data_IF_186998697159
#
_entry.id   IF_186998697159
#
_cell.length_a   1.000
_cell.length_b   1.000
_cell.length_c   1.000
_cell.angle_alpha   90.00
_cell.angle_beta   90.00
_cell.angle_gamma   90.00
#
_symmetry.space_group_name_H-M   'P 1'
#
loop_
_entity.id
_entity.type
_entity.pdbx_description
1 polymer ?
#
# COMPACT_ATOMS: atom_id res chain seq x y z
N UNK A 1 -11.01 1.31 -7.27
CA UNK A 1 -10.23 0.36 -7.30
C UNK A 1 -10.68 -0.45 -5.99
N UNK A 2 -10.91 -0.18 -4.92
CA UNK A 2 -11.56 -1.47 -3.89
C UNK A 2 -12.56 -2.17 -4.39
N UNK A 3 -13.87 -2.23 -4.88
CA UNK A 3 -14.56 -3.33 -5.64
C UNK A 3 -13.84 -4.03 -6.80
N UNK A 4 -12.66 -3.57 -7.11
CA UNK A 4 -11.75 -4.59 -7.99
C UNK A 4 -11.03 -5.14 -7.17
N UNK A 5 -10.13 -4.71 -6.25
CA UNK A 5 -9.57 -5.50 -4.93
C UNK A 5 -10.21 -6.64 -4.36
N UNK A 6 -11.78 -6.45 -4.02
CA UNK A 6 -12.37 -7.62 -3.65
C UNK A 6 -12.98 -8.37 -4.41
N UNK A 7 -13.48 -8.21 -5.64
CA UNK A 7 -13.18 -8.92 -6.71
C UNK A 7 -12.68 -9.84 -7.03
N UNK A 8 -11.23 -9.87 -7.21
CA UNK A 8 -9.68 -9.85 -7.72
C UNK A 8 -9.29 -11.16 -6.70
N UNK A 9 -9.54 -10.88 -5.35
CA UNK A 9 -8.93 -11.80 -4.07
C UNK A 9 -10.63 -11.71 -2.96
N UNK A 10 -11.18 -12.45 -3.18
CA UNK A 10 -12.83 -12.63 -2.62
C UNK A 10 -12.49 -13.10 -1.15
N UNK A 11 -11.11 -14.08 -1.41
CA UNK A 11 -11.01 -14.70 0.17
C UNK A 11 -9.89 -13.82 0.53
N UNK A 12 -9.55 -12.85 0.56
CA UNK A 12 -8.47 -11.66 1.29
C UNK A 12 -9.60 -10.60 1.64
N UNK A 13 -8.84 -9.67 2.91
CA UNK A 13 -9.40 -8.76 3.70
C UNK A 13 -8.65 -7.51 2.79
N UNK A 14 -9.66 -6.68 1.98
CA UNK A 14 -9.06 -4.95 2.08
C UNK A 14 -9.11 -3.73 2.52
N UNK A 15 -8.95 -3.40 3.55
CA UNK A 15 -8.23 -2.18 3.64
C UNK A 15 -8.09 -1.17 3.53
N UNK A 16 -8.81 -0.34 3.36
CA UNK A 16 -8.89 1.17 2.71
C UNK A 16 -8.53 2.43 3.29
N UNK A 17 -7.09 3.16 2.97
CA UNK A 17 -6.93 4.37 3.62
C UNK A 17 -6.47 3.66 4.93
N UNK A 18 -5.40 2.94 5.09
CA UNK A 18 -4.61 2.67 6.52
C UNK A 18 -3.36 3.33 6.73
N UNK A 19 -3.16 4.05 7.87
CA UNK A 19 -1.75 4.53 8.63
C UNK A 19 -0.88 3.15 8.68
N UNK A 20 -0.08 4.27 8.53
CA UNK A 20 1.64 4.05 8.18
C UNK A 20 2.07 3.26 8.85
N UNK A 21 1.61 4.29 10.29
CA UNK A 21 1.84 3.30 12.14
C UNK A 21 0.99 2.39 12.20
N UNK A 22 -0.08 1.99 11.63
CA UNK A 22 -0.60 0.60 11.71
C UNK A 22 0.21 -0.88 10.92
N UNK A 23 1.40 -0.45 9.96
CA UNK A 23 2.51 -1.21 9.71
C UNK A 23 3.79 -1.17 10.19
N UNK A 24 3.98 -0.05 9.94
CA UNK A 24 5.69 0.38 10.68
C UNK A 24 5.63 1.01 12.03
N UNK A 25 6.65 0.03 12.84
CA UNK A 25 6.88 0.34 14.02
C UNK A 25 8.16 1.23 14.21
N UNK A 26 8.35 1.78 15.08
CA UNK A 26 9.78 2.59 15.68
C UNK A 26 10.01 2.59 16.74
N UNK A 27 11.02 2.33 17.62
CA UNK A 27 11.30 2.95 18.97
C UNK A 27 12.02 4.26 19.06
N UNK A 28 12.25 5.11 17.76
CA UNK A 28 12.61 6.01 17.60
C UNK A 28 11.35 7.78 17.29
N UNK A 29 11.14 8.61 18.25
CA UNK A 29 10.49 9.47 18.13
C UNK A 29 10.35 10.25 16.61
N UNK A 30 11.71 10.55 16.14
CA UNK A 30 12.34 11.32 15.11
C UNK A 30 12.09 10.31 13.97
N UNK A 31 12.12 8.73 13.73
CA UNK A 31 11.56 8.15 12.97
C UNK A 31 10.44 7.91 12.78
N UNK A 32 9.82 7.84 13.83
CA UNK A 32 8.26 7.60 13.93
C UNK A 32 7.64 8.80 13.15
N UNK A 33 7.65 10.23 13.65
CA UNK A 33 7.25 11.40 13.41
C UNK A 33 7.26 11.52 11.89
N UNK A 34 8.15 10.62 10.96
CA UNK A 34 8.04 11.01 9.42
C UNK A 34 7.15 10.18 8.77
N UNK A 35 6.22 8.90 9.62
CA UNK A 35 4.75 8.07 8.99
C UNK A 35 4.26 8.21 9.56
N UNK A 36 3.90 9.14 10.65
CA UNK A 36 2.87 9.31 11.90
C UNK A 36 1.66 9.65 11.13
N UNK A 37 1.86 10.92 9.81
CA UNK A 37 0.76 11.38 9.23
C UNK A 37 0.46 10.53 7.81
N UNK A 38 1.25 9.66 7.86
CA UNK A 38 1.41 8.99 6.05
C UNK A 38 0.31 7.78 6.31
N UNK A 39 -0.18 8.05 4.74
CA UNK A 39 -2.05 6.81 5.10
C UNK A 39 -1.46 6.29 3.68
N UNK A 40 -1.48 4.77 3.22
CA UNK A 40 -1.59 3.80 2.33
C UNK A 40 -3.23 3.48 1.40
N UNK A 41 -3.19 3.63 0.69
CA UNK A 41 -4.30 3.27 -0.35
C UNK A 41 -5.20 2.45 0.35
N UNK A 42 -4.59 1.06 -0.45
CA UNK A 42 -5.46 -0.17 0.24
C UNK A 42 -4.09 -0.82 1.02
N UNK A 43 -4.62 -1.85 1.61
CA UNK A 43 -3.59 -2.69 2.35
C UNK A 43 -4.61 -4.56 2.04
N UNK A 44 -3.92 -5.42 1.11
CA UNK A 44 -4.70 -6.77 1.09
C UNK A 44 -4.20 -7.65 2.53
N UNK A 45 -5.24 -8.11 3.16
CA UNK A 45 -4.94 -9.53 4.21
C UNK A 45 -5.14 -10.61 3.42
N UNK A 46 -4.34 -11.77 4.19
CA UNK A 46 -4.56 -13.10 4.29
C UNK A 46 -5.95 -13.06 5.41
N UNK A 47 -6.21 -14.52 5.45
CA UNK A 47 -7.12 -14.87 6.36
C UNK A 47 -7.00 -14.70 7.90
N UNK A 48 -5.41 -14.80 7.94
CA UNK A 48 -4.36 -14.96 9.46
C UNK A 48 -4.05 -13.51 9.50
N UNK A 49 -4.87 -12.37 8.95
CA UNK A 49 -4.16 -10.74 8.84
C UNK A 49 -3.48 -10.71 8.65
N UNK A 50 -2.29 -11.11 7.74
CA UNK A 50 -1.10 -11.20 7.08
C UNK A 50 -1.27 -10.46 6.42
N UNK A 51 0.02 -9.32 5.98
CA UNK A 51 0.46 -8.13 5.38
C UNK A 51 0.98 -9.09 3.86
N UNK A 52 -0.39 -9.04 2.80
CA UNK A 52 0.45 -9.59 1.37
C UNK A 52 0.67 -8.47 0.82
N UNK A 53 0.00 -7.49 0.19
CA UNK A 53 0.49 -6.35 -0.71
C UNK A 53 -0.04 -4.81 0.60
N UNK A 54 0.53 -3.67 0.41
CA UNK A 54 0.61 -2.60 0.20
C UNK A 54 -0.56 -2.11 -1.15
N UNK A 55 -1.10 -1.24 -1.55
CA UNK A 55 -1.73 -1.13 -2.91
C UNK A 55 -1.67 0.60 -2.95
N UNK A 56 -0.78 1.10 -3.81
CA UNK A 56 -1.39 2.81 -3.66
C UNK A 56 -1.48 3.04 -5.16
N UNK A 57 -2.18 4.15 -5.24
CA UNK A 57 -2.60 4.53 -6.58
C UNK A 57 -2.14 6.15 -7.06
N UNK A 58 -1.73 6.06 -7.89
CA UNK A 58 -0.89 6.97 -7.97
C UNK A 58 -2.06 7.89 -9.42
N UNK A 59 -1.65 9.58 -9.21
CA UNK A 59 -2.23 10.33 -10.31
C UNK A 59 -1.36 10.42 -11.60
N UNK A 60 -1.50 10.84 -12.88
CA UNK A 60 -0.74 10.62 -13.53
C UNK A 60 -0.03 12.46 -13.34
N UNK A 61 -0.81 13.21 -12.55
CA UNK A 61 -0.52 14.34 -12.08
C UNK A 61 0.37 14.78 -11.81
N UNK A 62 1.19 13.87 -10.87
CA UNK A 62 2.55 14.11 -9.82
C UNK A 62 3.52 14.37 -9.97
N UNK A 63 3.52 15.56 -10.90
CA UNK A 63 4.45 16.67 -11.30
C UNK A 63 5.28 17.20 -10.22
N UNK A 64 6.58 16.54 -9.60
CA UNK A 64 6.88 17.34 -8.61
C UNK A 64 6.97 16.77 -7.31
N UNK A 65 6.18 15.57 -7.25
CA UNK A 65 5.83 14.47 -5.53
C UNK A 65 6.40 13.35 -5.64
N UNK A 66 7.26 13.24 -7.24
CA UNK A 66 8.20 11.83 -7.36
C UNK A 66 9.00 11.56 -5.74
N UNK A 67 10.09 12.16 -5.42
CA UNK A 67 10.99 11.64 -4.04
C UNK A 67 9.97 11.73 -2.91
N UNK A 68 9.04 12.07 -2.53
CA UNK A 68 8.04 11.90 -2.09
C UNK A 68 7.45 10.39 -1.64
N UNK A 69 6.89 10.22 -3.01
CA UNK A 69 6.35 8.93 -3.18
C UNK A 69 7.32 7.70 -3.44
N UNK A 70 8.66 8.13 -3.56
CA UNK A 70 9.98 6.94 -3.43
C UNK A 70 10.18 6.92 -1.85
N UNK A 71 10.06 7.90 -0.91
CA UNK A 71 10.31 8.02 -0.13
C UNK A 71 9.12 6.88 0.90
N UNK A 72 7.90 6.79 0.85
CA UNK A 72 6.74 6.55 1.13
C UNK A 72 7.29 5.04 0.90
N UNK A 73 7.12 4.63 -0.69
CA UNK A 73 7.87 3.21 -1.24
C UNK A 73 8.93 2.45 -0.83
N UNK A 74 9.94 3.48 -0.17
CA UNK A 74 10.81 3.17 0.56
C UNK A 74 10.56 2.35 2.01
N UNK A 75 10.21 3.27 2.70
CA UNK A 75 9.42 3.05 4.09
C UNK A 75 8.85 2.01 4.21
N UNK A 76 7.27 1.67 3.42
CA UNK A 76 7.28 0.27 3.42
C UNK A 76 8.21 -0.83 3.00
N UNK A 77 8.81 -0.90 1.99
CA UNK A 77 9.60 -1.97 1.40
C UNK A 77 10.86 -1.89 2.29
N UNK A 78 11.44 -1.49 3.20
CA UNK A 78 12.30 -1.35 4.65
C UNK A 78 11.91 -2.28 5.42
N UNK A 79 10.30 -1.81 5.76
CA UNK A 79 9.67 -2.88 6.99
C UNK A 79 9.22 -3.98 6.07
N UNK A 80 9.54 -4.50 4.99
CA UNK A 80 9.27 -5.69 4.28
C UNK A 80 8.17 -6.09 4.05
N UNK A 81 7.53 -5.19 3.59
CA UNK A 81 6.19 -4.96 2.72
C UNK A 81 6.14 -4.81 1.18
N UNK A 82 5.55 -5.81 0.42
CA UNK A 82 5.51 -5.69 -0.85
C UNK A 82 4.26 -4.17 -1.36
N UNK A 83 4.94 -3.69 -2.06
CA UNK A 83 3.96 -1.92 -2.88
C UNK A 83 4.15 -2.50 -3.81
N UNK A 84 2.89 -2.55 -4.77
CA UNK A 84 2.56 -2.16 -5.52
C UNK A 84 1.75 -0.93 -6.19
N UNK A 85 1.95 -0.56 -6.86
CA UNK A 85 1.55 0.89 -7.76
C UNK A 85 0.85 1.14 -9.05
N UNK A 86 -0.62 1.86 -9.11
CA UNK A 86 -1.16 1.99 -10.22
C UNK A 86 -1.75 3.22 -10.77
N UNK A 87 -0.85 3.67 -11.81
CA UNK A 87 -1.05 4.68 -12.17
C UNK A 87 -2.73 4.94 -12.77
N UNK A 88 -3.31 3.66 -13.30
CA UNK A 88 -4.74 3.87 -13.71
C UNK A 88 -4.74 2.44 -12.92
N UNK A 89 -6.63 1.99 -13.24
CA UNK A 89 -7.42 1.19 -12.59
C UNK A 89 -7.14 -0.15 -13.34
N UNK A 90 -6.18 -1.16 -12.54
CA UNK A 90 -5.86 -2.35 -13.18
C UNK A 90 -7.10 -3.50 -13.41
N UNK A 91 -7.07 -4.27 -14.31
CA UNK A 91 -7.91 -5.30 -14.63
C UNK A 91 -7.80 -6.46 -13.44
N UNK A 92 -9.04 -7.48 -13.41
CA UNK A 92 -8.94 -8.27 -12.12
C UNK A 92 -7.51 -9.05 -12.58
N UNK A 93 -7.51 -9.45 -13.75
CA UNK A 93 -6.36 -10.79 -14.19
C UNK A 93 -5.30 -9.84 -14.03
N UNK A 94 -5.24 -8.54 -14.12
CA UNK A 94 -3.63 -7.91 -13.56
C UNK A 94 -3.85 -8.27 -12.56
N UNK A 95 -4.50 -7.28 -11.45
CA UNK A 95 -4.00 -7.69 -10.16
C UNK A 95 -4.07 -8.93 -9.65
N UNK A 96 -4.45 -10.01 -10.04
CA UNK A 96 -4.42 -11.48 -9.81
C UNK A 96 -3.05 -11.83 -9.72
N UNK A 97 -2.03 -11.06 -11.20
CA UNK A 97 -0.81 -11.75 -11.79
C UNK A 97 0.36 -10.95 -11.02
N UNK A 98 -0.22 -9.35 -10.44
CA UNK A 98 0.90 -8.22 -9.83
C UNK A 98 0.86 -8.93 -8.37
N UNK A 99 0.25 -9.80 -7.59
CA UNK A 99 -0.62 -9.68 -6.40
C UNK A 99 -0.49 -11.07 -6.18
N UNK A 100 0.49 -11.64 -6.07
CA UNK A 100 0.62 -13.37 -5.79
C UNK A 100 1.06 -14.10 -4.35
#
# INVERSE_FOLDING_TARGET
MFLRLKQAFPHYHVLAQVAFSALITSEHYNIRSKFNLKVTDFVILDQEMRVIAVVELDDPSHIGKELEDQKRDRMLKEAGYRVQRYTQIPSIKQLQMDIR
#
